data_IF_299054855747
#
_entry.id   IF_299054855747
#
_cell.length_a   1.000
_cell.length_b   1.000
_cell.length_c   1.000
_cell.angle_alpha   90.00
_cell.angle_beta   90.00
_cell.angle_gamma   90.00
#
_symmetry.space_group_name_H-M   'P 1'
#
loop_
_entity.id
_entity.type
_entity.pdbx_description
1 polymer ?
#
# COMPACT_ATOMS: atom_id res chain seq x y z
N UNK A 1 -59.51 -43.10 -44.67
CA UNK A 1 -59.48 -44.41 -44.73
C UNK A 1 -58.35 -44.96 -43.37
N UNK A 2 -58.37 -46.16 -42.97
CA UNK A 2 -57.61 -47.30 -42.19
C UNK A 2 -56.28 -46.18 -41.21
N UNK A 3 -55.72 -47.37 -40.53
CA UNK A 3 -56.12 -47.70 -39.11
C UNK A 3 -55.48 -47.63 -37.89
N UNK A 4 -55.57 -48.05 -36.79
CA UNK A 4 -54.99 -48.37 -35.39
C UNK A 4 -53.75 -49.18 -35.69
N UNK A 5 -52.90 -48.97 -34.71
CA UNK A 5 -52.74 -49.97 -33.76
C UNK A 5 -51.93 -49.40 -32.36
N UNK A 6 -52.57 -50.27 -31.33
CA UNK A 6 -51.70 -49.65 -29.86
C UNK A 6 -50.88 -50.86 -29.23
N UNK A 7 -50.58 -50.86 -28.21
CA UNK A 7 -50.86 -50.70 -27.31
C UNK A 7 -49.78 -50.45 -25.73
N UNK A 8 -50.47 -50.24 -24.64
CA UNK A 8 -49.69 -50.25 -23.12
C UNK A 8 -48.50 -50.21 -22.42
N UNK A 9 -48.07 -49.70 -21.51
CA UNK A 9 -49.33 -49.22 -20.21
C UNK A 9 -47.88 -48.35 -19.57
N UNK A 10 -48.10 -47.71 -18.50
CA UNK A 10 -48.86 -47.35 -16.94
C UNK A 10 -47.83 -46.51 -16.24
N UNK A 11 -49.06 -45.91 -15.61
CA UNK A 11 -48.98 -46.37 -14.26
C UNK A 11 -48.37 -44.68 -13.49
N UNK A 12 -48.07 -44.36 -12.47
CA UNK A 12 -49.67 -44.23 -11.75
C UNK A 12 -49.90 -42.43 -10.86
N UNK A 13 -50.59 -42.15 -10.37
CA UNK A 13 -51.02 -40.54 -9.49
C UNK A 13 -50.49 -40.40 -8.82
N UNK A 14 -50.32 -39.12 -8.42
CA UNK A 14 -50.06 -37.93 -7.54
C UNK A 14 -51.13 -38.26 -6.30
N UNK A 15 -50.35 -38.19 -4.81
CA UNK A 15 -51.28 -37.10 -3.81
C UNK A 15 -49.81 -37.06 -3.38
N UNK A 16 -49.91 -35.64 -2.30
CA UNK A 16 -49.65 -35.12 -1.14
C UNK A 16 -49.57 -35.58 0.08
N UNK A 17 -48.82 -35.43 0.85
CA UNK A 17 -49.01 -34.93 2.41
C UNK A 17 -48.15 -34.08 2.89
N UNK A 18 -48.52 -33.76 4.33
CA UNK A 18 -47.84 -32.47 4.97
C UNK A 18 -46.14 -32.31 5.35
N UNK A 19 -45.70 -31.60 5.92
CA UNK A 19 -45.16 -31.42 7.42
C UNK A 19 -43.98 -31.73 7.48
N UNK A 20 -42.77 -31.06 7.35
CA UNK A 20 -41.34 -31.17 7.69
C UNK A 20 -41.07 -29.82 8.31
N UNK A 21 -40.62 -29.18 9.50
CA UNK A 21 -39.87 -28.13 9.54
C UNK A 21 -38.23 -27.86 9.15
N UNK A 22 -38.06 -26.35 9.15
CA UNK A 22 -36.85 -26.66 8.46
C UNK A 22 -35.57 -26.79 9.22
N UNK A 23 -34.94 -27.21 9.04
CA UNK A 23 -33.37 -27.95 8.98
C UNK A 23 -32.22 -26.76 8.91
N UNK A 24 -32.02 -26.50 10.23
CA UNK A 24 -31.16 -25.80 10.51
C UNK A 24 -29.95 -26.67 10.09
N UNK A 25 -29.65 -25.78 9.11
CA UNK A 25 -28.17 -26.03 8.35
C UNK A 25 -27.13 -25.50 9.44
N UNK A 26 -26.64 -26.21 10.37
CA UNK A 26 -25.18 -25.44 11.41
C UNK A 26 -24.01 -25.53 10.14
N UNK A 27 -23.79 -24.54 9.18
CA UNK A 27 -23.21 -24.23 8.60
C UNK A 27 -21.34 -24.18 9.84
N UNK A 28 -20.55 -25.13 9.72
CA UNK A 28 -19.71 -25.09 10.54
C UNK A 28 -19.07 -23.58 9.49
N UNK A 29 -19.43 -22.51 10.88
CA UNK A 29 -18.90 -21.17 10.25
C UNK A 29 -17.09 -21.38 10.40
N UNK A 30 -16.09 -21.57 9.58
CA UNK A 30 -14.71 -21.62 9.78
C UNK A 30 -14.58 -20.16 9.24
N UNK A 31 -14.35 -19.23 10.86
CA UNK A 31 -13.75 -18.07 10.83
C UNK A 31 -12.41 -18.17 9.68
N UNK A 32 -13.00 -17.22 8.69
CA UNK A 32 -11.51 -17.15 7.22
C UNK A 32 -10.50 -16.82 7.93
N UNK A 33 -9.32 -17.80 8.06
CA UNK A 33 -8.18 -17.38 8.66
C UNK A 33 -7.75 -16.00 8.15
N UNK A 34 -7.42 -14.97 8.74
CA UNK A 34 -6.98 -13.93 8.51
C UNK A 34 -5.54 -14.09 7.92
N UNK A 35 -5.56 -13.43 6.50
CA UNK A 35 -4.18 -13.97 6.13
C UNK A 35 -3.15 -12.65 6.49
N UNK A 36 -1.96 -13.13 7.05
CA UNK A 36 -0.71 -11.60 7.57
C UNK A 36 -0.93 -10.97 6.43
N UNK A 37 -0.88 -9.73 7.38
CA UNK A 37 -0.49 -8.30 6.22
C UNK A 37 0.86 -8.89 5.31
N UNK A 38 0.73 -8.35 3.68
CA UNK A 38 1.55 -7.99 2.92
C UNK A 38 3.01 -7.24 2.95
N UNK A 39 4.27 -7.83 3.68
CA UNK A 39 5.38 -7.02 3.76
C UNK A 39 5.87 -7.16 2.56
N UNK A 40 5.85 -5.62 2.06
CA UNK A 40 6.71 -5.54 0.45
C UNK A 40 7.70 -4.46 0.26
N UNK A 41 8.63 -4.50 -0.49
CA UNK A 41 10.04 -4.01 -0.89
C UNK A 41 9.52 -2.48 -2.11
N UNK A 42 9.41 -1.62 -1.66
CA UNK A 42 9.67 -0.31 -2.44
C UNK A 42 10.77 -0.86 -3.10
N UNK A 43 10.59 -0.41 -4.52
CA UNK A 43 12.10 -0.65 -5.12
C UNK A 43 12.93 1.02 -5.15
N UNK A 44 12.08 1.89 -4.36
CA UNK A 44 13.42 2.96 -4.22
C UNK A 44 14.73 2.91 -3.10
N UNK A 45 13.84 1.54 -2.31
CA UNK A 45 14.82 1.22 -1.31
C UNK A 45 16.31 0.14 -2.05
N UNK A 46 15.87 0.21 -3.32
CA UNK A 46 17.27 -0.37 -3.54
C UNK A 46 18.35 0.29 -4.24
N UNK A 47 17.99 1.70 -4.39
CA UNK A 47 18.39 2.69 -5.37
C UNK A 47 20.03 3.12 -4.93
N UNK A 48 20.52 3.10 -5.89
CA UNK A 48 20.86 3.12 -7.00
C UNK A 48 20.38 2.48 -8.34
N UNK A 49 20.69 1.02 -7.54
CA UNK A 49 20.34 -0.31 -8.33
C UNK A 49 18.82 -0.13 -8.90
N UNK A 50 18.39 -0.80 -10.31
CA UNK A 50 17.04 -0.57 -10.58
C UNK A 50 15.77 -1.32 -10.49
N UNK A 51 14.84 -1.04 -10.62
CA UNK A 51 13.75 -2.07 -10.61
C UNK A 51 13.93 -3.48 -10.61
N UNK A 52 14.59 -4.11 -11.66
CA UNK A 52 15.52 -5.58 -12.01
C UNK A 52 15.69 -6.07 -10.34
N UNK A 53 16.53 -5.27 -9.56
CA UNK A 53 17.33 -5.72 -8.76
C UNK A 53 16.15 -5.69 -7.13
N UNK A 54 15.11 -4.80 -7.14
CA UNK A 54 14.19 -4.59 -6.36
C UNK A 54 13.24 -6.04 -6.92
N UNK A 55 13.09 -6.49 -7.66
CA UNK A 55 12.75 -7.80 -7.95
C UNK A 55 12.87 -8.94 -7.44
N UNK A 56 14.69 -9.29 -8.03
CA UNK A 56 15.47 -10.14 -7.34
C UNK A 56 15.87 -10.24 -5.88
N UNK A 57 16.20 -8.62 -5.25
CA UNK A 57 15.87 -8.61 -3.60
C UNK A 57 14.56 -9.05 -2.93
N UNK A 58 13.66 -8.77 -3.67
CA UNK A 58 12.30 -9.03 -2.92
C UNK A 58 11.96 -10.26 -3.26
N UNK A 59 12.69 -11.03 -3.62
CA UNK A 59 12.29 -13.07 -4.02
C UNK A 59 13.52 -13.91 -3.70
N UNK A 60 14.49 -13.29 -3.58
CA UNK A 60 15.31 -14.31 -2.58
C UNK A 60 15.76 -13.63 -1.54
N UNK A 61 14.82 -12.55 -0.61
CA UNK A 61 15.01 -12.33 0.66
C UNK A 61 13.52 -12.46 1.12
N UNK A 62 12.38 -12.90 0.33
CA UNK A 62 11.42 -13.73 0.55
C UNK A 62 9.96 -12.99 1.00
N UNK A 63 10.29 -11.34 0.36
CA UNK A 63 9.35 -10.41 0.70
C UNK A 63 8.17 -10.46 -0.28
N UNK A 64 6.94 -10.01 0.31
CA UNK A 64 5.46 -10.80 -0.31
C UNK A 64 5.23 -9.84 -1.83
N UNK A 65 5.80 -8.88 -2.15
CA UNK A 65 5.84 -8.63 -3.42
C UNK A 65 6.69 -7.28 -3.36
N UNK A 66 6.60 -6.30 -4.50
CA UNK A 66 7.48 -5.04 -4.76
C UNK A 66 6.24 -3.69 -4.86
N UNK A 67 6.66 -2.90 -4.27
CA UNK A 67 6.20 -1.60 -4.70
C UNK A 67 6.56 -1.01 -6.01
N UNK A 68 5.62 -0.46 -7.01
CA UNK A 68 6.49 0.25 -8.11
C UNK A 68 6.37 2.09 -8.04
N UNK A 69 7.91 2.43 -7.76
CA UNK A 69 7.88 3.91 -7.93
C UNK A 69 8.05 4.34 -9.33
N UNK A 70 7.18 5.06 -9.81
CA UNK A 70 7.29 5.24 -11.22
C UNK A 70 8.37 6.33 -11.57
N UNK A 71 8.96 6.17 -12.18
CA UNK A 71 9.55 7.03 -12.69
C UNK A 71 11.35 7.07 -11.98
N UNK A 72 11.63 6.36 -11.22
CA UNK A 72 13.14 5.92 -10.28
C UNK A 72 13.78 5.66 -11.40
N UNK A 73 13.32 4.61 -12.37
CA UNK A 73 14.17 4.04 -13.70
C UNK A 73 13.45 4.30 -14.62
N UNK A 74 13.94 3.63 -15.87
CA UNK A 74 13.54 3.25 -17.05
C UNK A 74 12.69 2.19 -17.04
N UNK A 75 12.96 0.94 -16.18
CA UNK A 75 12.07 -0.18 -16.12
C UNK A 75 10.40 -0.03 -15.40
N UNK A 76 10.78 0.71 -14.59
CA UNK A 76 9.34 1.54 -13.61
C UNK A 76 8.49 2.33 -14.76
N UNK A 77 8.56 2.53 -15.75
CA UNK A 77 8.12 3.51 -16.71
C UNK A 77 6.83 2.89 -17.65
N UNK A 78 8.04 1.41 -17.82
CA UNK A 78 7.38 0.91 -18.44
C UNK A 78 6.36 -0.53 -18.21
N UNK A 79 5.20 -0.25 -18.32
CA UNK A 79 3.96 -1.41 -17.59
C UNK A 79 4.88 -2.96 -18.23
N UNK A 80 5.09 -3.00 -19.51
CA UNK A 80 5.42 -4.01 -20.00
C UNK A 80 6.86 -5.12 -19.52
N UNK A 81 7.82 -4.21 -19.15
CA UNK A 81 9.14 -4.34 -18.10
C UNK A 81 8.61 -4.87 -17.37
N UNK A 82 8.21 -3.73 -16.67
CA UNK A 82 7.75 -3.89 -14.76
C UNK A 82 6.69 -5.36 -14.95
N UNK A 83 5.96 -5.79 -16.20
CA UNK A 83 5.18 -7.66 -16.15
C UNK A 83 6.00 -8.47 -16.36
N UNK A 84 7.38 -8.17 -17.32
CA UNK A 84 8.14 -9.10 -17.34
C UNK A 84 8.84 -9.09 -16.50
N UNK A 85 9.32 -8.23 -15.54
CA UNK A 85 10.06 -8.71 -14.22
C UNK A 85 9.28 -9.21 -13.37
N UNK A 86 7.94 -9.19 -13.13
CA UNK A 86 7.04 -9.68 -12.36
C UNK A 86 6.98 -10.95 -12.69
N UNK A 87 6.77 -11.58 -14.01
CA UNK A 87 6.83 -13.00 -14.41
C UNK A 87 8.34 -13.54 -14.49
N UNK A 88 9.23 -12.51 -14.61
CA UNK A 88 10.72 -13.49 -14.31
C UNK A 88 10.94 -14.26 -12.68
N UNK A 89 10.70 -13.40 -12.05
CA UNK A 89 10.79 -13.24 -10.40
C UNK A 89 10.01 -13.88 -10.29
N UNK A 90 8.63 -13.91 -10.51
CA UNK A 90 7.39 -15.02 -9.76
C UNK A 90 6.97 -13.82 -8.39
N UNK A 91 7.27 -12.71 -8.56
CA UNK A 91 7.23 -12.06 -7.29
C UNK A 91 6.30 -10.76 -7.79
N UNK A 92 4.79 -10.88 -7.20
CA UNK A 92 3.63 -10.20 -7.05
C UNK A 92 3.79 -8.45 -6.86
N UNK A 93 3.09 -7.78 -7.69
CA UNK A 93 3.02 -5.93 -7.48
C UNK A 93 2.35 -5.68 -6.29
N UNK A 94 2.68 -4.77 -5.59
CA UNK A 94 2.03 -4.64 -4.67
C UNK A 94 0.65 -3.30 -4.27
N UNK A 95 1.80 -2.58 -4.73
CA UNK A 95 1.33 -0.82 -4.86
C UNK A 95 2.05 -0.72 -6.63
N UNK A 96 1.52 0.67 -6.87
CA UNK A 96 1.82 1.62 -7.75
C UNK A 96 2.15 2.97 -7.11
N UNK A 97 3.52 3.56 -6.62
CA UNK A 97 3.49 5.11 -6.42
C UNK A 97 3.46 5.81 -7.49
N UNK A 98 2.77 6.69 -7.10
CA UNK A 98 2.41 6.99 -8.56
C UNK A 98 3.42 8.49 -9.01
N UNK A 99 3.80 8.99 -9.98
CA UNK A 99 4.82 9.92 -10.00
C UNK A 99 4.41 11.25 -10.36
N UNK A 100 4.81 11.50 -9.29
CA UNK A 100 4.07 12.84 -8.24
C UNK A 100 5.72 13.59 -7.89
N UNK A 101 6.62 13.14 -7.92
CA UNK A 101 8.09 14.16 -6.98
C UNK A 101 8.04 14.81 -8.29
N UNK A 102 9.17 15.67 -7.87
CA UNK A 102 9.88 16.80 -8.50
C UNK A 102 10.60 16.71 -9.53
N UNK A 103 11.04 15.20 -9.55
CA UNK A 103 11.67 14.95 -10.40
C UNK A 103 10.88 13.56 -11.30
N UNK A 104 9.97 13.53 -11.26
CA UNK A 104 9.19 12.54 -11.98
C UNK A 104 7.92 13.51 -12.57
N UNK A 105 8.49 14.75 -12.64
CA UNK A 105 6.78 15.06 -13.32
C UNK A 105 6.93 15.39 -14.64
N UNK A 106 7.56 15.18 -15.46
CA UNK A 106 7.73 14.57 -16.96
C UNK A 106 6.91 13.20 -17.01
N UNK A 107 7.22 12.15 -15.94
CA UNK A 107 6.78 10.75 -16.05
C UNK A 107 5.21 10.59 -16.95
N UNK A 108 5.40 9.76 -17.67
CA UNK A 108 3.77 9.74 -18.43
C UNK A 108 3.36 10.97 -18.62
N UNK A 109 4.18 12.06 -18.94
CA UNK A 109 3.42 13.20 -19.40
C UNK A 109 3.27 13.88 -18.63
N UNK A 110 2.74 15.65 -18.44
CA UNK A 110 2.61 16.57 -17.69
C UNK A 110 0.99 16.82 -17.05
N UNK A 111 0.16 15.98 -17.55
CA UNK A 111 -0.82 16.06 -17.05
C UNK A 111 -1.24 15.25 -15.54
N UNK A 112 -1.86 15.99 -14.24
CA UNK A 112 -1.43 15.29 -13.12
C UNK A 112 -2.33 13.86 -12.99
N UNK A 113 -3.93 14.65 -13.58
CA UNK A 113 -4.70 13.75 -13.44
C UNK A 113 -4.84 12.48 -14.68
N UNK A 114 -4.25 12.46 -15.40
CA UNK A 114 -3.68 11.58 -16.32
C UNK A 114 -2.86 10.48 -15.68
N UNK A 115 -1.87 11.18 -15.13
CA UNK A 115 -0.95 10.22 -14.51
C UNK A 115 -1.58 9.57 -13.49
N UNK A 116 -2.47 9.73 -12.80
CA UNK A 116 -3.45 8.89 -11.67
C UNK A 116 -4.34 8.17 -12.20
N UNK A 117 -4.70 8.62 -13.95
CA UNK A 117 -5.58 7.29 -14.24
C UNK A 117 -5.02 6.50 -15.04
N UNK A 118 -3.59 6.81 -15.18
CA UNK A 118 -2.62 5.78 -16.42
C UNK A 118 -2.27 4.61 -15.03
N UNK A 119 -1.92 5.38 -13.51
CA UNK A 119 -1.35 4.86 -12.26
C UNK A 119 -2.23 3.43 -11.83
N UNK A 120 -3.61 3.98 -11.94
CA UNK A 120 -4.90 3.41 -11.76
C UNK A 120 -5.19 2.32 -12.67
N UNK A 121 -4.93 2.32 -14.05
CA UNK A 121 -5.01 0.99 -15.16
C UNK A 121 -3.63 0.61 -14.88
N UNK A 122 -2.62 0.57 -14.64
CA UNK A 122 -1.42 0.10 -13.74
C UNK A 122 -1.91 -1.03 -13.25
N UNK A 123 -2.20 -0.28 -11.50
CA UNK A 123 -2.72 -0.92 -11.01
C UNK A 123 -3.42 -2.37 -10.87
N UNK A 124 -4.73 -2.11 -11.82
CA UNK A 124 -5.45 -2.91 -12.55
C UNK A 124 -4.89 -4.03 -13.17
N UNK A 125 -3.78 -3.66 -13.92
CA UNK A 125 -2.80 -4.42 -14.86
C UNK A 125 -2.46 -5.31 -14.17
N UNK A 126 -1.51 -5.35 -13.07
CA UNK A 126 -0.78 -6.07 -11.79
C UNK A 126 -1.65 -6.99 -11.15
N UNK A 127 -2.82 -6.58 -10.75
CA UNK A 127 -4.21 -7.09 -10.05
C UNK A 127 -3.46 -6.51 -8.55
N UNK A 128 -3.42 -5.34 -8.47
CA UNK A 128 -3.50 -4.57 -7.09
C UNK A 128 -4.71 -3.65 -6.98
N UNK A 129 -4.89 -3.16 -5.82
CA UNK A 129 -5.64 -2.15 -6.23
C UNK A 129 -5.55 -0.90 -5.32
N UNK A 130 -3.62 -0.33 -4.96
CA UNK A 130 -3.39 0.24 -4.38
C UNK A 130 -2.37 0.99 -5.20
N UNK A 131 -2.74 2.29 -4.97
CA UNK A 131 -1.95 3.75 -6.13
C UNK A 131 -1.49 4.66 -4.78
N UNK A 132 -0.22 4.64 -4.66
CA UNK A 132 0.38 5.69 -3.70
C UNK A 132 0.69 6.89 -4.09
N UNK A 133 -0.36 8.38 -3.76
CA UNK A 133 -0.22 9.68 -4.33
C UNK A 133 0.31 10.62 -3.18
N UNK A 134 0.99 11.61 -4.01
CA UNK A 134 1.42 12.85 -3.03
C UNK A 134 0.26 13.85 -3.26
N UNK A 135 0.60 14.32 -2.06
CA UNK A 135 -0.67 15.95 -2.06
C UNK A 135 0.24 16.88 -3.62
N UNK A 136 -0.46 17.58 -4.27
CA UNK A 136 0.02 18.94 -5.27
C UNK A 136 0.85 19.80 -4.50
N UNK A 137 2.09 20.06 -5.36
CA UNK A 137 2.51 21.19 -5.30
C UNK A 137 1.63 22.51 -5.59
N UNK A 138 1.72 23.25 -4.32
CA UNK A 138 0.99 24.59 -4.91
C UNK A 138 0.29 25.58 -6.50
N UNK A 139 2.20 25.20 -7.14
CA UNK A 139 2.02 25.72 -8.50
C UNK A 139 1.12 25.23 -9.16
N UNK A 140 0.81 23.69 -8.73
CA UNK A 140 -0.31 22.73 -9.80
C UNK A 140 -1.36 23.22 -9.79
N UNK A 141 -2.06 24.66 -9.99
CA UNK A 141 -3.07 25.48 -9.61
C UNK A 141 -4.15 24.39 -9.43
N UNK A 142 -4.74 24.15 -11.11
CA UNK A 142 -6.14 23.19 -11.36
C UNK A 142 -6.06 21.99 -10.76
N UNK A 143 -5.35 21.17 -10.40
CA UNK A 143 -4.79 19.82 -10.30
C UNK A 143 -4.40 19.95 -8.04
N UNK A 144 -4.46 21.34 -7.60
CA UNK A 144 -4.44 21.32 -6.40
C UNK A 144 -5.72 22.39 -5.69
N UNK A 145 -6.30 22.68 -6.60
CA UNK A 145 -7.79 23.14 -6.51
C UNK A 145 -9.15 21.95 -6.13
N UNK A 146 -9.23 20.99 -7.11
CA UNK A 146 -9.83 19.76 -7.49
C UNK A 146 -9.39 18.82 -6.74
N UNK A 147 -8.01 18.50 -5.74
CA UNK A 147 -7.34 17.28 -5.62
C UNK A 147 -8.67 16.52 -4.43
N UNK A 148 -8.73 16.78 -3.59
CA UNK A 148 -9.36 15.93 -2.60
C UNK A 148 -10.62 15.19 -2.78
N UNK A 149 -11.45 15.80 -4.27
CA UNK A 149 -12.81 15.55 -4.78
C UNK A 149 -12.18 14.47 -5.82
N UNK A 150 -11.13 14.89 -6.71
CA UNK A 150 -11.15 14.32 -7.93
C UNK A 150 -10.26 13.33 -7.33
N UNK A 151 -9.66 12.57 -6.18
CA UNK A 151 -9.25 11.43 -5.95
C UNK A 151 -10.11 10.85 -5.05
N UNK A 152 -11.20 10.95 -4.70
CA UNK A 152 -12.73 10.30 -4.40
C UNK A 152 -13.01 9.60 -5.73
N UNK A 153 -13.27 11.05 -6.61
CA UNK A 153 -14.26 10.69 -8.20
C UNK A 153 -13.09 9.24 -8.70
N UNK A 154 -11.87 9.57 -8.69
CA UNK A 154 -11.00 8.39 -9.14
C UNK A 154 -11.53 7.18 -8.77
N UNK A 155 -11.29 7.07 -7.52
CA UNK A 155 -11.48 6.39 -6.64
C UNK A 155 -13.06 5.05 -6.86
N UNK A 156 -14.21 6.10 -7.01
CA UNK A 156 -15.40 5.45 -7.32
C UNK A 156 -15.31 5.36 -9.08
N UNK A 157 -13.97 6.07 -9.77
CA UNK A 157 -14.51 5.15 -11.31
C UNK A 157 -14.08 3.74 -11.76
N UNK A 158 -12.84 4.00 -10.46
CA UNK A 158 -11.71 2.73 -10.73
C UNK A 158 -11.60 1.38 -10.21
N UNK A 159 -12.54 1.61 -8.69
CA UNK A 159 -12.13 0.60 -7.63
C UNK A 159 -11.36 0.94 -6.91
N UNK A 160 -9.77 1.63 -7.44
CA UNK A 160 -8.43 1.26 -6.75
C UNK A 160 -8.31 2.66 -5.52
N UNK A 161 -7.63 2.14 -4.60
CA UNK A 161 -7.80 3.00 -3.87
C UNK A 161 -6.40 3.93 -3.78
N UNK A 162 -6.92 4.94 -4.29
CA UNK A 162 -6.18 6.14 -4.23
C UNK A 162 -5.32 6.55 -2.74
N UNK A 163 -4.37 6.07 -1.62
CA UNK A 163 -3.75 6.51 -0.56
C UNK A 163 -2.66 7.12 -0.66
N UNK A 164 -3.30 8.59 -0.10
CA UNK A 164 -2.68 9.76 -0.23
C UNK A 164 -1.77 9.74 0.95
N UNK A 165 -0.49 9.86 1.21
CA UNK A 165 1.14 10.17 1.86
C UNK A 165 0.87 11.64 2.68
N UNK A 166 1.29 11.37 4.12
CA UNK A 166 1.46 12.36 4.33
C UNK A 166 3.12 12.89 4.02
N UNK A 167 3.22 13.97 3.85
CA UNK A 167 4.97 14.50 3.21
C UNK A 167 5.06 15.17 4.56
N UNK A 168 5.96 16.38 4.41
CA UNK A 168 6.60 17.50 5.05
C UNK A 168 6.96 18.82 5.13
N UNK A 169 6.78 20.08 6.45
CA UNK A 169 6.81 20.96 5.45
C UNK A 169 8.51 21.21 4.65
N UNK A 170 8.15 22.08 3.95
CA UNK A 170 9.77 22.06 3.70
C UNK A 170 10.28 23.64 4.16
N UNK A 171 11.71 23.45 4.83
CA UNK A 171 12.43 24.76 6.02
C UNK A 171 13.40 24.77 4.93
N UNK A 172 13.72 26.18 5.19
CA UNK A 172 15.09 26.84 5.13
C UNK A 172 16.13 26.02 5.96
N UNK A 173 17.15 25.95 5.51
CA UNK A 173 18.45 26.13 6.66
C UNK A 173 18.31 26.77 7.04
N UNK A 174 18.71 26.52 9.19
CA UNK A 174 18.71 27.73 9.47
C UNK A 174 19.53 28.73 9.17
N UNK A 175 19.54 29.88 9.25
CA UNK A 175 20.43 31.22 9.49
C UNK A 175 19.96 31.97 10.46
N UNK A 176 20.55 31.81 11.20
CA UNK A 176 20.65 32.22 12.95
C UNK A 176 19.88 31.97 13.76
N UNK A 177 19.71 32.92 14.81
CA UNK A 177 19.28 32.32 15.95
C UNK A 177 17.56 32.32 16.50
N UNK A 178 16.93 32.28 15.16
CA UNK A 178 14.97 32.68 15.22
C UNK A 178 14.65 31.33 13.98
N UNK A 179 13.76 30.64 14.14
CA UNK A 179 13.36 29.20 13.50
C UNK A 179 13.45 29.02 12.48
N UNK A 180 13.75 28.50 11.43
CA UNK A 180 13.92 29.00 10.26
C UNK A 180 12.35 28.70 9.22
N UNK A 181 12.28 29.49 8.54
CA UNK A 181 10.63 29.65 7.51
C UNK A 181 9.99 28.24 7.18
N UNK A 182 9.27 28.01 7.69
CA UNK A 182 8.71 27.13 6.98
C UNK A 182 7.63 27.35 5.77
N UNK A 183 8.06 26.55 4.67
CA UNK A 183 7.24 26.92 3.62
C UNK A 183 6.03 25.85 3.19
N UNK A 184 5.01 26.39 2.94
CA UNK A 184 3.27 25.60 2.27
C UNK A 184 4.07 25.45 1.14
N UNK A 185 4.45 24.03 1.17
CA UNK A 185 4.87 23.78 -0.21
C UNK A 185 3.07 22.67 -1.42
N UNK A 186 2.77 22.33 -0.70
CA UNK A 186 2.07 21.23 -0.76
C UNK A 186 0.59 22.11 -0.49
N UNK A 187 -0.77 21.37 -1.54
CA UNK A 187 -1.95 22.00 -0.93
C UNK A 187 -2.71 20.72 -1.25
N UNK A 188 -3.90 20.60 -0.14
CA UNK A 188 -3.96 21.11 0.87
C UNK A 188 -3.44 21.41 2.04
N UNK A 189 -2.43 20.12 2.19
CA UNK A 189 -1.35 20.69 2.74
C UNK A 189 -0.68 18.66 2.74
N UNK A 190 0.31 19.08 3.71
CA UNK A 190 1.21 17.96 3.97
C UNK A 190 0.58 16.51 4.52
N UNK A 191 -0.25 17.41 5.14
CA UNK A 191 -1.06 16.28 6.45
C UNK A 191 -2.05 15.67 6.26
N UNK A 192 -2.45 14.69 5.73
CA UNK A 192 -3.85 14.47 5.10
C UNK A 192 -5.34 13.80 6.37
N UNK A 193 -4.96 14.51 7.81
CA UNK A 193 -5.84 14.06 9.05
C UNK A 193 -7.16 14.40 8.57
N UNK A 194 -6.98 15.80 8.65
CA UNK A 194 -8.29 16.85 8.81
C UNK A 194 -8.77 16.78 7.36
N UNK A 195 -8.31 15.90 6.55
CA UNK A 195 -8.95 15.98 4.58
C UNK A 195 -9.74 15.28 4.54
N UNK A 196 -10.76 14.95 3.36
CA UNK A 196 -12.09 14.07 3.27
C UNK A 196 -11.12 13.52 2.21
N UNK A 197 -10.24 12.29 2.73
CA UNK A 197 -9.80 11.23 1.53
C UNK A 197 -10.19 9.77 2.54
N UNK A 198 -10.27 9.17 1.43
CA UNK A 198 -10.61 7.71 2.10
C UNK A 198 -9.51 6.97 2.53
N UNK A 199 -8.85 6.79 1.65
CA UNK A 199 -7.31 6.12 1.91
C UNK A 199 -6.17 6.43 2.34
N UNK A 200 -5.33 6.29 3.25
CA UNK A 200 -4.05 7.17 3.49
C UNK A 200 -2.92 6.30 3.40
N UNK A 201 -1.85 6.47 3.31
CA UNK A 201 -0.57 5.93 3.54
C UNK A 201 0.34 6.72 4.55
N UNK A 202 0.54 6.05 5.47
CA UNK A 202 1.62 6.72 6.58
C UNK A 202 3.22 6.38 6.53
N UNK A 203 3.91 7.32 6.17
CA UNK A 203 5.13 7.71 5.69
C UNK A 203 5.85 7.90 7.17
N UNK A 204 6.56 7.09 7.98
CA UNK A 204 7.01 7.47 9.03
C UNK A 204 8.83 8.33 9.00
N UNK A 205 9.49 8.58 7.73
CA UNK A 205 10.09 9.14 8.14
C UNK A 205 9.52 10.86 7.86
N UNK A 206 8.70 11.24 6.76
CA UNK A 206 7.71 11.55 6.61
C UNK A 206 7.61 12.70 7.89
N UNK A 207 6.67 11.52 8.45
CA UNK A 207 5.94 12.18 10.30
C UNK A 207 7.58 12.44 10.85
N UNK A 208 8.34 11.71 10.84
CA UNK A 208 9.47 12.12 11.63
C UNK A 208 10.08 13.92 11.24
N UNK A 209 10.02 13.57 9.96
CA UNK A 209 10.57 14.71 9.31
C UNK A 209 9.33 16.18 9.79
N UNK A 210 7.89 15.97 10.23
CA UNK A 210 7.11 17.05 10.30
C UNK A 210 7.30 17.24 11.79
N UNK A 211 7.93 16.39 12.38
CA UNK A 211 7.78 16.54 14.43
C UNK A 211 6.34 15.85 14.19
N UNK A 212 6.04 14.97 13.95
CA UNK A 212 4.84 13.79 14.36
C UNK A 212 4.94 12.33 14.87
N UNK A 213 3.91 11.80 15.94
CA UNK A 213 4.27 10.67 16.22
C UNK A 213 3.48 10.02 14.82
N UNK A 214 3.83 8.77 14.59
CA UNK A 214 3.62 7.83 13.39
C UNK A 214 2.96 6.82 14.55
N UNK A 215 2.83 6.71 15.68
CA UNK A 215 2.01 5.94 16.39
C UNK A 215 0.54 6.72 16.68
N UNK A 216 0.78 7.63 16.83
CA UNK A 216 -0.80 8.80 16.78
C UNK A 216 -1.28 8.77 15.56
N UNK A 217 -0.66 9.17 14.39
CA UNK A 217 -0.86 9.33 13.16
C UNK A 217 -1.92 8.31 12.93
N UNK A 218 -1.05 6.72 12.99
CA UNK A 218 -1.81 5.65 12.30
C UNK A 218 -2.84 5.21 13.79
N UNK A 219 -3.21 5.70 14.91
CA UNK A 219 -4.28 5.48 15.76
C UNK A 219 -5.52 6.36 15.28
N UNK A 220 -5.01 7.68 15.04
CA UNK A 220 -5.99 8.80 14.56
C UNK A 220 -6.70 8.70 13.20
N UNK A 221 -5.82 7.47 12.19
CA UNK A 221 -6.36 7.31 10.89
C UNK A 221 -7.23 6.34 10.78
N UNK A 222 -6.97 5.12 11.66
CA UNK A 222 -7.65 4.00 11.59
C UNK A 222 -7.97 3.03 10.57
N UNK A 223 -9.34 3.09 10.14
CA UNK A 223 -9.39 2.14 9.05
C UNK A 223 -9.26 3.21 7.60
N UNK A 224 -9.15 4.44 7.91
CA UNK A 224 -8.52 5.12 6.29
C UNK A 224 -6.57 4.79 6.39
N UNK A 225 -5.90 4.64 7.29
CA UNK A 225 -5.02 3.71 6.95
C UNK A 225 -5.09 2.48 5.85
N UNK A 226 -4.17 2.47 4.29
CA UNK A 226 -4.45 1.63 4.17
C UNK A 226 -3.27 1.25 3.04
N UNK A 227 -2.03 1.67 3.42
CA UNK A 227 -0.92 1.91 3.21
C UNK A 227 -0.02 2.11 4.51
N UNK A 228 1.32 1.67 4.60
CA UNK A 228 2.16 2.42 5.09
C UNK A 228 3.63 1.86 4.50
N UNK A 229 4.21 2.63 4.36
CA UNK A 229 5.56 3.26 4.33
C UNK A 229 6.35 3.43 5.48
N UNK A 230 7.28 1.87 5.94
CA UNK A 230 8.27 1.48 6.85
C UNK A 230 9.29 2.04 6.69
N UNK A 231 9.40 3.07 7.38
CA UNK A 231 11.20 3.58 7.35
C UNK A 231 11.04 3.83 8.79
N UNK A 232 12.48 5.03 9.63
CA UNK A 232 12.16 5.63 10.36
C UNK A 232 13.16 7.06 10.26
N UNK A 233 13.43 7.78 11.12
CA UNK A 233 13.79 9.28 10.93
C UNK A 233 14.24 9.60 12.26
N UNK A 234 14.78 10.50 12.65
CA UNK A 234 15.15 11.47 13.61
C UNK A 234 15.06 13.18 13.38
N UNK A 235 14.01 13.41 12.99
CA UNK A 235 13.27 14.46 12.89
C UNK A 235 13.97 15.57 11.86
N UNK A 236 15.09 15.07 11.01
CA UNK A 236 15.95 16.15 10.79
C UNK A 236 15.39 16.70 9.68
N UNK A 237 16.02 18.33 8.50
CA UNK A 237 15.31 19.00 7.98
C UNK A 237 15.31 18.29 6.62
N UNK A 238 16.21 16.93 6.45
CA UNK A 238 15.84 16.32 5.20
C UNK A 238 14.78 15.20 5.96
N UNK A 239 14.76 14.45 4.41
CA UNK A 239 13.79 13.34 4.51
C UNK A 239 15.01 12.29 4.71
N UNK A 240 14.93 11.15 6.02
CA UNK A 240 16.21 10.76 5.84
C UNK A 240 15.60 8.77 5.89
N UNK A 241 14.80 8.78 5.88
CA UNK A 241 14.59 6.77 5.39
C UNK A 241 15.51 5.93 5.59
N UNK A 242 15.26 6.16 7.14
CA UNK A 242 16.27 5.00 8.28
C UNK A 242 15.38 3.83 7.91
N UNK A 243 16.71 2.89 8.19
CA UNK A 243 15.78 1.30 8.62
C UNK A 243 15.14 1.23 9.64
N UNK A 244 13.67 1.06 9.90
CA UNK A 244 12.96 1.11 10.96
C UNK A 244 13.97 0.33 12.36
N UNK A 245 13.45 1.35 13.29
CA UNK A 245 14.38 1.12 14.45
C UNK A 245 14.98 1.83 15.06
N UNK A 246 15.91 2.74 13.87
CA UNK A 246 17.33 3.33 13.74
C UNK A 246 17.18 4.94 14.13
N UNK A 247 15.48 5.51 14.14
CA UNK A 247 14.89 6.43 14.27
C UNK A 247 13.90 6.84 15.84
N UNK A 248 13.38 7.65 15.71
CA UNK A 248 12.15 7.96 16.80
C UNK A 248 11.33 7.65 16.63
N UNK A 249 10.72 7.26 15.70
CA UNK A 249 8.81 7.39 14.90
C UNK A 249 8.11 5.89 15.42
N UNK A 250 9.88 5.32 16.64
CA UNK A 250 8.91 3.69 17.36
C UNK A 250 8.06 2.69 16.35
N UNK A 251 8.77 2.15 15.20
CA UNK A 251 8.48 1.83 14.18
C UNK A 251 7.91 0.40 14.46
N UNK A 252 8.37 -0.36 15.67
CA UNK A 252 8.06 -1.39 16.39
C UNK A 252 6.58 -1.59 16.79
N UNK A 253 6.43 0.00 17.69
CA UNK A 253 4.56 0.23 18.18
C UNK A 253 4.01 1.12 17.07
N UNK A 254 4.31 1.06 15.66
CA UNK A 254 3.28 1.09 14.56
C UNK A 254 3.07 -0.45 14.40
N UNK A 255 3.69 -0.86 14.21
CA UNK A 255 3.44 -2.34 13.82
C UNK A 255 2.57 -3.07 14.60
N UNK A 256 3.07 -3.17 15.64
CA UNK A 256 2.83 -4.08 16.92
C UNK A 256 0.84 -3.26 17.00
N UNK A 257 0.86 -2.28 17.21
CA UNK A 257 -0.56 -1.15 17.00
C UNK A 257 -1.26 -1.37 15.64
N UNK A 258 -1.10 -1.75 14.34
CA UNK A 258 -1.43 -2.10 13.21
C UNK A 258 -1.83 -3.23 13.38
N UNK A 259 -0.84 -4.18 13.93
CA UNK A 259 -1.69 -6.09 13.90
C UNK A 259 -2.89 -5.87 14.96
N UNK A 260 -2.45 -5.75 16.18
CA UNK A 260 -3.40 -5.31 17.13
C UNK A 260 -4.83 -4.99 17.07
N UNK A 261 -4.91 -4.36 16.41
CA UNK A 261 -5.92 -3.04 15.39
C UNK A 261 -7.02 -3.64 14.46
N UNK A 262 -6.49 -4.63 14.12
CA UNK A 262 -6.68 -5.76 12.79
C UNK A 262 -6.42 -5.23 11.44
N UNK A 263 -5.65 -4.03 11.27
CA UNK A 263 -5.63 -3.48 10.24
C UNK A 263 -5.10 -4.31 8.92
N UNK A 264 -5.60 -4.30 7.48
CA UNK A 264 -5.70 -4.96 6.74
C UNK A 264 -4.97 -4.84 5.57
N UNK A 265 -4.05 -3.46 5.41
CA UNK A 265 -3.32 -2.70 4.34
C UNK A 265 -2.00 -3.62 4.33
N UNK A 266 -1.22 -3.13 3.84
CA UNK A 266 0.05 -3.52 3.55
C UNK A 266 1.08 -2.87 3.97
N UNK A 267 2.36 -3.31 3.92
CA UNK A 267 3.21 -2.21 5.10
C UNK A 267 4.16 -2.88 3.72
N UNK A 268 4.70 -1.52 3.02
CA UNK A 268 6.02 -1.82 2.30
C UNK A 268 6.99 -1.23 3.03
N UNK A 269 8.77 -1.59 2.99
CA UNK A 269 9.59 -1.14 3.33
C UNK A 269 10.44 -0.13 1.84
N UNK A 270 10.43 1.04 2.74
CA UNK A 270 11.01 2.22 1.61
C UNK A 270 12.22 3.00 2.39
N UNK A 271 12.86 2.66 2.37
CA UNK A 271 14.43 2.87 3.35
C UNK A 271 15.16 2.88 2.18
N UNK A 272 16.47 4.41 2.57
CA UNK A 272 17.40 4.84 2.34
C UNK A 272 18.58 4.03 2.29
N UNK A 273 19.46 2.65 1.34
CA UNK A 273 20.02 1.97 1.57
C UNK A 273 21.82 2.35 0.80
N UNK A 274 21.68 3.82 0.31
CA UNK A 274 22.65 4.01 -0.60
C UNK A 274 24.33 4.31 0.13
N UNK A 275 23.93 4.21 1.71
CA UNK A 275 24.72 4.35 2.71
C UNK A 275 25.43 3.21 3.41
N UNK A 276 25.04 1.49 2.52
CA UNK A 276 24.95 0.28 3.31
C UNK A 276 26.41 0.17 3.13
N UNK A 277 27.05 0.94 1.90
CA UNK A 277 28.99 0.46 1.65
C UNK A 277 29.02 -0.26 0.53
N UNK A 278 28.26 -1.39 0.93
CA UNK A 278 28.52 -2.44 -0.23
C UNK A 278 27.05 -3.01 -0.94
N UNK A 279 27.03 -4.28 -2.03
CA UNK A 279 25.53 -4.47 -2.08
C UNK A 279 24.90 -5.86 -1.38
N UNK A 280 26.21 -6.72 -0.77
CA UNK A 280 25.85 -7.11 0.54
C UNK A 280 25.37 -6.80 1.93
N UNK A 281 25.85 -5.96 1.73
CA UNK A 281 25.69 -5.12 3.23
C UNK A 281 23.71 -4.64 3.13
N UNK A 282 24.10 -4.02 1.78
CA UNK A 282 22.46 -3.52 1.28
C UNK A 282 21.15 -5.10 1.78
N UNK A 283 21.34 -5.82 1.19
CA UNK A 283 20.61 -7.25 1.30
C UNK A 283 20.81 -7.28 2.53
N UNK A 284 21.71 -7.45 3.41
CA UNK A 284 21.68 -7.89 4.59
C UNK A 284 20.63 -6.56 5.27
N UNK A 285 20.66 -5.57 5.53
CA UNK A 285 19.88 -4.46 5.86
C UNK A 285 18.56 -4.78 5.72
N UNK A 286 18.00 -5.10 4.50
CA UNK A 286 16.96 -5.01 3.63
C UNK A 286 16.25 -6.55 4.65
N UNK A 287 17.10 -7.48 4.45
CA UNK A 287 16.46 -8.61 5.13
C UNK A 287 16.19 -8.81 6.81
N UNK A 288 17.04 -8.01 7.55
CA UNK A 288 16.97 -7.40 9.10
C UNK A 288 15.12 -6.69 8.89
N UNK A 289 15.59 -5.65 8.26
CA UNK A 289 14.23 -4.92 7.92
C UNK A 289 12.99 -5.46 8.01
N UNK A 290 12.84 -6.61 6.93
CA UNK A 290 11.98 -7.47 6.48
C UNK A 290 11.67 -8.53 7.97
N UNK A 291 12.95 -8.75 8.45
CA UNK A 291 12.70 -9.79 9.72
C UNK A 291 11.86 -9.19 11.11
N UNK A 292 12.09 -7.70 11.25
CA UNK A 292 12.15 -6.38 12.66
C UNK A 292 9.90 -6.82 11.67
N UNK A 293 9.90 -6.25 10.58
CA UNK A 293 9.23 -6.45 10.30
C UNK A 293 7.43 -7.26 10.43
N UNK A 294 8.02 -8.03 10.11
CA UNK A 294 7.11 -9.92 10.46
C UNK A 294 7.38 -9.61 11.94
N UNK A 295 8.19 -9.82 12.70
CA UNK A 295 8.29 -9.97 14.17
C UNK A 295 8.06 -9.18 14.78
N UNK A 296 7.43 -7.75 14.74
CA UNK A 296 6.88 -6.92 15.63
C UNK A 296 4.95 -6.94 15.24
N UNK A 297 4.41 -7.43 14.01
CA UNK A 297 3.43 -7.35 13.72
C UNK A 297 2.79 -8.64 13.94
N UNK A 298 3.69 -9.67 14.51
CA UNK A 298 3.33 -11.20 14.92
C UNK A 298 3.94 -11.04 16.39
N UNK A 299 3.68 -10.06 17.54
CA UNK A 299 3.84 -9.69 18.09
C UNK A 299 2.93 -8.68 18.29
N UNK A 300 2.00 -7.67 17.88
CA UNK A 300 0.73 -7.04 17.82
C UNK A 300 -0.36 -8.04 17.99
N UNK A 301 -0.60 -9.36 16.93
CA UNK A 301 -1.45 -10.24 16.80
C UNK A 301 -2.07 -10.85 17.82
N UNK A 302 -3.80 -11.10 17.95
CA UNK A 302 -4.26 -10.88 19.09
C UNK A 302 -3.93 -12.97 18.74
N UNK A 303 -3.76 -13.43 20.14
CA UNK A 303 -3.68 -14.84 20.49
C UNK A 303 -4.64 -15.55 20.08
N UNK A 304 -3.89 -16.65 19.05
CA UNK A 304 -4.87 -17.79 18.40
C UNK A 304 -5.52 -18.44 19.30
N UNK A 305 -7.03 -17.92 19.28
CA UNK A 305 -7.96 -19.04 20.08
C UNK A 305 -7.31 -20.39 19.61
N UNK A 306 -7.14 -21.39 20.32
CA UNK A 306 -7.49 -22.98 20.17
C UNK A 306 -8.71 -22.94 19.68
N UNK A 307 -8.93 -23.79 18.31
CA UNK A 307 -10.01 -24.29 17.88
C UNK A 307 -10.69 -25.28 19.05
N UNK A 308 -12.19 -25.06 19.64
CA UNK A 308 -12.64 -26.12 20.38
C UNK A 308 -12.57 -27.46 19.71
N UNK A 309 -11.87 -28.67 20.33
CA UNK A 309 -11.98 -29.88 19.53
C UNK A 309 -13.19 -30.37 19.75
#
# INVERSE_FOLDING_TARGET
MSHSYGPDSAGDTAATPDGAAPATAAGNGSVPRRRPNPVGLSNSSVYPEGTATAFELAGRLGYDGVEIMVGIDAASVSEDEVERLRDYHQVPILSIHAPCLIFTVRTWGTDSWEKLRRSARAAQRFGTDVVVVHPPFRWQRGYAETFVRGVRELHEETGVKFCVENMYPWRAPKQGLHGGRKFKAYKPGFDPTHHDFDHLTLDLSHASTAHQSSVELARAWGPRLQHVHLTDGRGSIKDEHLLPGHGDQQADRVLQLLAAEGYAGQVVLEVNTRRSGSREQRENDLGEALAFTRTHLAAGAPPKVPAAR
#
